data_IF_922510466998
#
_entry.id   IF_922510466998
#
_cell.length_a   1.000
_cell.length_b   1.000
_cell.length_c   1.000
_cell.angle_alpha   90.00
_cell.angle_beta   90.00
_cell.angle_gamma   90.00
#
_symmetry.space_group_name_H-M   'P 1'
#
loop_
_entity.id
_entity.type
_entity.pdbx_description
1 polymer ?
#
# COMPACT_ATOMS: atom_id res chain seq x y z
N UNK A 1 4.21 22.59 -4.03
CA UNK A 1 4.55 21.93 -4.59
C UNK A 1 4.09 21.92 -6.20
N UNK A 2 4.77 21.92 -7.04
CA UNK A 2 4.53 21.68 -8.63
C UNK A 2 4.06 19.82 -8.77
N UNK A 3 2.62 20.09 -8.77
CA UNK A 3 1.97 18.85 -9.30
C UNK A 3 2.52 18.33 -10.40
N UNK A 4 3.11 16.76 -10.61
CA UNK A 4 2.77 16.48 -12.23
C UNK A 4 2.07 16.67 -12.78
N UNK A 5 2.00 17.03 -14.64
CA UNK A 5 1.36 17.85 -15.09
C UNK A 5 0.18 16.69 -15.80
N UNK A 6 0.36 15.47 -15.52
CA UNK A 6 -0.63 14.59 -16.06
C UNK A 6 -1.71 13.95 -14.74
N UNK A 7 -1.73 15.08 -13.29
CA UNK A 7 -2.48 15.23 -12.10
C UNK A 7 -2.94 16.19 -11.31
N UNK A 8 -2.37 17.51 -12.60
CA UNK A 8 -3.22 18.26 -11.82
C UNK A 8 -4.95 18.78 -11.58
N UNK A 9 -5.54 18.61 -10.84
CA UNK A 9 -7.11 18.56 -10.11
C UNK A 9 -7.91 18.95 -11.22
N UNK A 10 -8.06 18.52 -11.88
CA UNK A 10 -9.63 19.42 -12.75
C UNK A 10 -10.05 20.58 -11.86
N UNK A 11 -10.67 21.78 -12.39
CA UNK A 11 -11.46 22.48 -11.50
C UNK A 11 -12.29 21.91 -10.81
N UNK A 12 -12.97 21.30 -11.02
CA UNK A 12 -13.89 20.41 -10.46
C UNK A 12 -13.56 19.29 -8.83
N UNK A 13 -12.14 19.24 -9.04
CA UNK A 13 -11.84 18.35 -7.94
C UNK A 13 -11.10 19.44 -6.82
N UNK A 14 -11.04 20.84 -7.49
CA UNK A 14 -10.87 22.11 -6.32
C UNK A 14 -11.85 22.54 -5.46
N UNK A 15 -12.72 21.48 -4.92
CA UNK A 15 -13.21 22.09 -3.75
C UNK A 15 -13.31 22.53 -2.35
N UNK A 16 -12.86 23.72 -1.87
CA UNK A 16 -12.78 23.50 -0.43
C UNK A 16 -14.20 23.15 0.46
N UNK A 17 -13.68 22.01 1.16
CA UNK A 17 -15.27 21.70 1.95
C UNK A 17 -15.15 22.88 3.55
N UNK A 18 -16.39 23.23 3.61
CA UNK A 18 -16.67 23.82 4.26
C UNK A 18 -17.59 23.29 5.05
N UNK A 19 -17.51 22.35 6.21
CA UNK A 19 -18.16 21.71 7.15
C UNK A 19 -19.23 22.42 7.74
N UNK A 20 -19.99 22.04 8.02
CA UNK A 20 -21.26 22.84 8.82
C UNK A 20 -20.74 21.56 10.07
N UNK A 21 -21.03 22.27 11.11
CA UNK A 21 -20.66 21.33 12.35
C UNK A 21 -22.27 21.41 12.66
N UNK A 22 -22.66 19.75 12.24
CA UNK A 22 -24.33 19.61 12.39
C UNK A 22 -24.47 18.44 13.69
N UNK A 23 -23.55 18.64 14.22
CA UNK A 23 -23.09 17.59 15.83
C UNK A 23 -23.45 15.91 15.13
N UNK A 24 -22.60 15.05 14.03
CA UNK A 24 -23.16 14.24 14.38
C UNK A 24 -21.46 13.40 14.54
N UNK A 25 -22.03 12.16 15.46
CA UNK A 25 -20.21 11.80 15.67
C UNK A 25 -19.79 10.56 14.65
N UNK A 26 -20.23 10.67 13.49
CA UNK A 26 -20.13 9.63 12.34
C UNK A 26 -18.14 9.86 12.06
N UNK A 27 -17.59 9.68 12.92
CA UNK A 27 -15.95 9.64 12.99
C UNK A 27 -15.68 8.69 11.44
N UNK A 28 -14.90 8.94 10.23
CA UNK A 28 -14.43 8.37 9.40
C UNK A 28 -13.89 6.72 9.57
N UNK A 29 -15.10 5.49 9.12
CA UNK A 29 -14.07 4.73 9.24
C UNK A 29 -13.20 4.67 8.10
N UNK A 30 -11.65 3.78 8.54
CA UNK A 30 -10.55 4.14 7.60
C UNK A 30 -10.53 2.83 7.23
N UNK A 31 -9.92 2.67 5.96
CA UNK A 31 -8.70 1.27 5.51
C UNK A 31 -7.72 0.82 6.23
N UNK A 32 -7.89 -0.32 6.88
CA UNK A 32 -6.72 -0.60 7.71
C UNK A 32 -5.51 -0.80 7.17
N UNK A 33 -5.59 -0.82 5.88
CA UNK A 33 -3.93 -1.08 4.29
C UNK A 33 -3.91 0.38 4.31
N UNK A 34 -4.65 1.50 4.27
CA UNK A 34 -4.13 2.71 3.53
C UNK A 34 -4.55 3.81 4.14
N UNK A 35 -5.04 3.44 5.34
CA UNK A 35 -5.44 5.01 6.05
C UNK A 35 -6.95 5.79 5.65
N UNK A 36 -6.96 5.61 4.47
CA UNK A 36 -8.31 6.19 3.41
C UNK A 36 -9.07 5.77 4.31
N UNK A 37 -10.16 7.29 4.03
CA UNK A 37 -11.78 6.87 4.25
C UNK A 37 -12.76 5.52 3.49
N UNK A 38 -12.58 4.31 3.89
CA UNK A 38 -13.55 3.23 3.35
C UNK A 38 -15.27 3.88 3.27
N UNK A 39 -15.66 5.04 4.43
CA UNK A 39 -17.22 5.40 4.12
C UNK A 39 -16.77 6.78 4.47
N UNK A 40 -17.16 7.48 3.54
CA UNK A 40 -17.60 8.92 3.31
C UNK A 40 -19.06 9.22 3.72
N UNK A 41 -19.23 9.58 5.07
CA UNK A 41 -20.68 10.31 5.22
C UNK A 41 -21.14 11.08 4.71
N UNK A 42 -20.68 12.04 4.19
CA UNK A 42 -20.83 13.53 3.51
C UNK A 42 -21.36 13.13 2.37
N UNK A 43 -23.24 12.97 2.39
CA UNK A 43 -23.61 12.94 1.24
C UNK A 43 -23.42 13.84 0.16
N UNK A 44 -22.79 15.03 0.14
CA UNK A 44 -22.24 15.73 -0.63
C UNK A 44 -20.86 14.92 -1.49
N UNK A 45 -20.10 14.23 -1.03
CA UNK A 45 -19.33 13.88 -1.86
C UNK A 45 -19.67 12.83 -2.61
N UNK A 46 -20.39 11.55 -1.99
CA UNK A 46 -21.26 10.67 -2.17
C UNK A 46 -22.09 10.71 -3.53
N UNK A 47 -22.66 12.34 -3.67
CA UNK A 47 -23.40 12.97 -4.89
C UNK A 47 -22.64 13.75 -5.90
N UNK A 48 -21.42 13.73 -5.98
CA UNK A 48 -20.72 14.26 -6.41
C UNK A 48 -20.11 13.68 -7.79
N UNK A 49 -19.94 12.24 -7.52
CA UNK A 49 -19.53 11.04 -8.59
C UNK A 49 -18.24 11.73 -9.10
N UNK A 50 -16.83 11.84 -8.01
CA UNK A 50 -15.69 12.78 -8.40
C UNK A 50 -15.16 11.35 -8.68
N UNK A 51 -14.22 11.51 -9.48
CA UNK A 51 -13.31 10.41 -10.24
C UNK A 51 -12.17 10.49 -9.34
N UNK A 52 -11.92 11.23 -9.00
CA UNK A 52 -10.74 11.06 -7.41
C UNK A 52 -11.23 10.16 -6.80
N UNK A 53 -12.05 10.12 -5.96
CA UNK A 53 -12.83 9.07 -4.88
C UNK A 53 -13.22 8.18 -5.30
N UNK A 54 -13.43 7.86 -6.55
CA UNK A 54 -14.22 6.37 -6.83
C UNK A 54 -12.92 4.82 -6.90
N UNK A 55 -12.13 5.13 -6.54
CA UNK A 55 -11.88 4.07 -5.47
C UNK A 55 -11.57 3.68 -4.08
N UNK A 56 -11.78 4.62 -3.59
CA UNK A 56 -12.33 4.33 -2.09
C UNK A 56 -13.50 3.28 -2.48
N UNK A 57 -13.58 2.20 -2.22
CA UNK A 57 -14.76 1.15 -2.99
C UNK A 57 -14.63 0.72 -1.60
N UNK A 58 -15.19 0.19 -0.44
CA UNK A 58 -15.76 0.13 0.89
C UNK A 58 -15.79 -1.75 0.60
N UNK A 59 -15.08 -2.49 1.13
CA UNK A 59 -14.85 -3.65 1.37
C UNK A 59 -14.83 -4.15 3.13
N UNK A 60 -15.59 -5.20 3.54
CA UNK A 60 -15.16 -5.77 4.97
C UNK A 60 -14.71 -7.10 4.75
N UNK A 61 -13.48 -7.29 5.24
CA UNK A 61 -12.75 -8.98 5.66
C UNK A 61 -12.92 -9.49 6.90
N UNK A 62 -12.94 -10.84 6.67
CA UNK A 62 -12.87 -11.03 8.66
C UNK A 62 -11.69 -12.69 8.05
N UNK A 63 -11.10 -13.68 8.59
CA UNK A 63 -10.79 -14.42 8.56
C UNK A 63 -11.41 -15.72 9.30
N UNK A 64 -12.23 -16.53 8.85
CA UNK A 64 -13.07 -17.59 9.32
C UNK A 64 -12.47 -18.42 10.47
N UNK A 65 -13.05 -18.57 11.44
CA UNK A 65 -12.55 -19.48 12.35
C UNK A 65 -11.52 -18.91 12.83
N UNK A 66 -10.85 -18.08 12.83
CA UNK A 66 -9.82 -17.17 13.19
C UNK A 66 -10.01 -17.18 14.95
N UNK A 67 -9.25 -17.41 15.98
CA UNK A 67 -9.17 -17.36 17.39
C UNK A 67 -7.69 -17.05 17.89
N UNK A 68 -7.47 -16.74 19.08
CA UNK A 68 -6.24 -16.73 19.62
C UNK A 68 -5.85 -18.02 20.70
N UNK A 69 -4.82 -18.53 20.81
CA UNK A 69 -4.73 -19.85 21.42
C UNK A 69 -4.95 -20.18 22.84
N UNK A 70 -5.39 -18.64 23.44
CA UNK A 70 -5.63 -18.34 24.84
C UNK A 70 -6.64 -17.09 24.79
N UNK A 71 -7.50 -17.44 25.69
CA UNK A 71 -8.55 -16.30 26.14
C UNK A 71 -7.82 -14.84 26.74
N UNK A 72 -6.83 -14.61 26.95
CA UNK A 72 -5.94 -14.08 27.49
C UNK A 72 -4.24 -13.86 26.89
N UNK A 73 -4.06 -14.77 26.22
CA UNK A 73 -2.45 -14.54 25.53
C UNK A 73 -3.15 -14.68 23.96
N UNK A 74 -2.60 -13.03 23.55
CA UNK A 74 -2.78 -12.74 22.58
C UNK A 74 -1.33 -13.44 21.36
N UNK A 75 -1.56 -14.72 21.54
CA UNK A 75 -0.01 -15.24 20.77
C UNK A 75 -1.02 -15.67 19.44
N UNK A 76 0.11 -15.08 18.34
CA UNK A 76 -0.61 -15.24 17.37
C UNK A 76 -0.78 -16.72 16.44
N UNK A 77 -1.20 -17.09 15.68
CA UNK A 77 -1.78 -18.56 15.30
C UNK A 77 -0.25 -18.90 14.55
N UNK A 78 0.13 -19.57 14.86
CA UNK A 78 1.96 -19.82 13.74
C UNK A 78 1.18 -20.74 12.20
N UNK A 79 1.51 -20.03 11.27
CA UNK A 79 1.23 -20.30 10.30
C UNK A 79 -0.44 -20.84 9.67
N UNK A 80 -1.03 -19.77 9.96
CA UNK A 80 -2.38 -20.16 9.38
C UNK A 80 -2.52 -19.71 7.93
N UNK A 81 -3.45 -20.46 7.48
CA UNK A 81 -4.27 -19.65 5.98
C UNK A 81 -5.64 -20.01 6.07
N UNK A 82 -6.07 -19.57 7.13
CA UNK A 82 -7.95 -19.63 6.97
C UNK A 82 -8.65 -18.67 5.71
N UNK A 83 -9.65 -19.55 5.20
CA UNK A 83 -10.69 -18.62 4.42
C UNK A 83 -10.92 -17.26 5.01
N UNK A 84 -10.87 -16.63 3.95
CA UNK A 84 -10.53 -14.83 4.07
C UNK A 84 -12.76 -14.55 3.59
N UNK A 85 -13.40 -14.21 4.50
CA UNK A 85 -14.27 -13.89 4.22
C UNK A 85 -14.84 -12.39 3.74
N UNK A 86 -15.16 -12.12 2.54
CA UNK A 86 -15.19 -10.41 2.14
C UNK A 86 -16.49 -10.28 1.58
N UNK A 87 -16.60 -9.13 2.19
CA UNK A 87 -17.95 -8.63 2.17
C UNK A 87 -17.94 -7.11 1.89
N UNK A 88 -19.50 -7.39 0.49
CA UNK A 88 -19.28 -5.84 -0.51
C UNK A 88 -20.11 -4.62 0.35
N UNK A 89 -20.38 -3.54 -0.21
CA UNK A 89 -20.46 -2.27 0.57
C UNK A 89 -22.25 -2.78 1.10
N UNK A 90 -22.96 -3.60 0.37
CA UNK A 90 -24.24 -3.73 0.55
C UNK A 90 -24.48 -4.68 2.00
N UNK A 91 -23.36 -5.75 2.11
CA UNK A 91 -23.37 -6.47 3.60
C UNK A 91 -23.01 -5.89 5.05
N UNK A 92 -22.16 -4.72 4.74
CA UNK A 92 -21.51 -4.02 5.81
C UNK A 92 -22.64 -2.96 6.77
N UNK A 93 -22.27 -3.61 7.89
CA UNK A 93 -23.25 -2.94 8.90
C UNK A 93 -22.22 -2.00 9.99
N UNK A 94 -22.50 -0.83 10.23
CA UNK A 94 -21.65 0.03 11.10
C UNK A 94 -22.22 0.46 12.25
N UNK A 95 -21.34 -0.12 13.89
CA UNK A 95 -21.64 0.50 14.64
C UNK A 95 -22.59 2.04 15.39
N UNK A 96 -23.05 2.20 16.16
CA UNK A 96 -23.65 3.82 16.06
C UNK A 96 -24.11 4.43 14.94
N UNK A 97 -23.95 3.64 13.93
CA UNK A 97 -24.70 4.14 12.49
C UNK A 97 -25.42 3.47 11.94
N UNK A 98 -26.92 3.15 12.53
CA UNK A 98 -27.83 2.53 12.17
C UNK A 98 -28.36 3.48 10.65
N UNK A 99 -28.07 2.92 9.72
CA UNK A 99 -28.32 3.21 8.26
C UNK A 99 -29.66 1.93 7.99
N UNK A 100 -31.02 2.13 8.05
CA UNK A 100 -31.76 1.42 8.18
C UNK A 100 -31.53 0.49 6.98
N UNK A 101 -31.91 -0.56 6.56
CA UNK A 101 -31.84 -2.09 5.79
C UNK A 101 -31.84 -2.17 4.58
N UNK A 102 -30.94 -0.87 4.15
CA UNK A 102 -30.42 -0.67 2.43
C UNK A 102 -29.53 0.76 2.90
N UNK A 103 -28.52 1.22 2.30
CA UNK A 103 -27.52 2.16 2.28
C UNK A 103 -29.01 3.30 1.52
N UNK A 104 -29.55 2.97 0.66
CA UNK A 104 -30.44 3.54 -0.07
C UNK A 104 -31.78 4.46 0.84
N UNK A 105 -31.84 4.22 2.20
CA UNK A 105 -33.12 5.06 2.28
C UNK A 105 -32.86 5.14 4.29
N UNK A 106 -32.38 6.32 4.54
CA UNK A 106 -31.92 7.30 5.99
C UNK A 106 -33.22 6.93 6.99
N UNK A 107 -33.53 5.74 7.61
CA UNK A 107 -34.72 6.18 9.10
C UNK A 107 -33.41 5.44 10.19
N UNK A 108 -33.28 6.16 11.50
CA UNK A 108 -32.72 6.08 12.24
C UNK A 108 -33.58 4.71 12.95
N UNK A 109 -33.23 3.65 13.67
CA UNK A 109 -33.39 2.66 13.98
C UNK A 109 -33.04 2.47 15.15
N UNK A 110 -33.42 1.93 16.76
CA UNK A 110 -33.48 1.67 18.04
C UNK A 110 -32.81 0.35 17.88
N UNK A 111 -31.63 0.42 18.95
CA UNK A 111 -30.64 -0.73 19.11
C UNK A 111 -31.86 -1.78 19.57
N UNK A 112 -31.21 -2.73 18.49
CA UNK A 112 -32.00 -4.21 18.07
C UNK A 112 -30.75 -4.78 18.03
N UNK A 113 -31.10 -6.30 18.32
CA UNK A 113 -29.73 -7.21 17.97
C UNK A 113 -29.21 -7.33 16.96
N UNK A 114 -27.78 -7.10 17.29
CA UNK A 114 -27.10 -6.90 16.19
C UNK A 114 -26.77 -7.50 15.29
N UNK A 115 -26.68 -7.24 14.01
CA UNK A 115 -26.56 -8.28 13.08
C UNK A 115 -24.70 -9.21 13.59
N UNK A 116 -24.30 -9.68 12.72
CA UNK A 116 -22.91 -10.74 12.94
C UNK A 116 -22.21 -10.02 12.35
N UNK A 117 -21.75 -9.14 11.72
CA UNK A 117 -21.42 -7.91 10.38
C UNK A 117 -20.95 -6.82 10.59
N UNK A 118 -20.91 -6.29 11.52
CA UNK A 118 -20.14 -4.77 12.02
C UNK A 118 -18.93 -5.09 11.52
N UNK A 119 -18.51 -3.79 11.40
CA UNK A 119 -16.85 -3.58 11.06
C UNK A 119 -16.63 -2.67 12.07
N UNK A 120 -15.50 -2.94 12.95
CA UNK A 120 -14.86 -2.27 13.74
C UNK A 120 -15.44 -2.33 15.06
N UNK A 121 -16.06 -3.14 15.77
CA UNK A 121 -16.85 -3.63 16.42
C UNK A 121 -15.55 -3.95 17.21
N UNK A 122 -15.70 -2.83 18.53
CA UNK A 122 -14.52 -3.31 19.66
C UNK A 122 -15.23 -4.07 20.73
N UNK A 123 -16.44 -4.63 20.98
CA UNK A 123 -17.11 -5.35 21.59
C UNK A 123 -16.94 -7.33 20.70
N UNK A 124 -17.01 -7.03 19.78
CA UNK A 124 -16.77 -8.34 19.02
C UNK A 124 -15.42 -8.84 18.73
N UNK A 125 -14.75 -10.06 19.10
CA UNK A 125 -13.77 -10.42 19.51
C UNK A 125 -12.71 -10.28 18.18
N UNK A 126 -13.62 -10.62 17.17
CA UNK A 126 -12.71 -10.84 15.85
C UNK A 126 -13.77 -9.60 14.73
N UNK A 127 -13.46 -8.36 14.80
CA UNK A 127 -15.08 -7.49 13.93
C UNK A 127 -14.12 -7.82 12.70
N UNK A 128 -14.90 -7.68 11.62
CA UNK A 128 -14.46 -7.30 10.14
C UNK A 128 -13.71 -5.79 10.38
N UNK A 129 -12.76 -6.37 9.47
CA UNK A 129 -11.32 -4.81 9.35
C UNK A 129 -12.42 -4.23 7.82
N UNK A 130 -12.36 -3.13 7.73
CA UNK A 130 -12.48 -2.58 6.32
C UNK A 130 -11.37 -2.21 5.52
N UNK A 131 -11.28 -2.32 4.47
CA UNK A 131 -10.47 -2.68 3.43
C UNK A 131 -10.58 -1.62 2.03
N UNK A 132 -10.23 -1.10 1.26
CA UNK A 132 -10.67 -0.46 -0.24
C UNK A 132 -9.96 -1.65 -1.06
N UNK A 133 -10.90 -2.41 -1.98
CA UNK A 133 -11.08 -3.05 -2.97
C UNK A 133 -9.79 -3.30 -3.97
N UNK A 134 -8.77 -1.84 -3.92
CA UNK A 134 -7.68 -2.05 -4.33
C UNK A 134 -6.18 -1.84 -4.02
N UNK A 135 -6.56 -2.17 -2.41
CA UNK A 135 -6.18 -2.22 -1.05
C UNK A 135 -5.79 -4.41 -0.66
N UNK A 136 -6.97 -4.61 -0.82
CA UNK A 136 -6.95 -6.32 -1.12
C UNK A 136 -6.21 -6.74 -2.17
N UNK A 137 -6.71 -6.00 -3.53
CA UNK A 137 -5.86 -6.62 -4.54
C UNK A 137 -4.26 -6.25 -4.50
N UNK A 138 -3.66 -5.60 -4.21
CA UNK A 138 -2.26 -5.02 -3.66
C UNK A 138 -1.94 -6.36 -2.56
N UNK A 139 -3.09 -6.38 -1.78
CA UNK A 139 -2.38 -7.40 -0.83
C UNK A 139 -2.75 -9.20 -1.05
N UNK A 140 -3.59 -9.14 -2.48
CA UNK A 140 -3.04 -10.61 -3.10
C UNK A 140 -2.13 -10.42 -3.34
N UNK A 141 -1.36 -9.91 -4.50
CA UNK A 141 -0.61 -9.65 -5.14
C UNK A 141 0.85 -10.06 -4.96
N UNK A 142 0.82 -9.26 -3.38
CA UNK A 142 2.06 -9.58 -2.42
C UNK A 142 2.26 -10.91 -1.78
N UNK A 143 0.99 -11.47 -1.35
CA UNK A 143 0.83 -12.73 -0.63
C UNK A 143 1.72 -13.56 -2.43
N UNK A 144 1.04 -13.50 -3.04
CA UNK A 144 1.04 -14.69 -4.35
C UNK A 144 2.86 -14.70 -4.67
N UNK A 145 3.07 -13.63 -4.65
CA UNK A 145 4.47 -13.04 -4.61
C UNK A 145 5.74 -13.63 -3.16
N UNK A 146 5.12 -13.94 -2.39
CA UNK A 146 5.69 -14.27 -1.28
C UNK A 146 5.31 -15.83 -1.22
N UNK A 147 4.26 -16.34 -1.79
CA UNK A 147 4.33 -17.83 -1.78
C UNK A 147 4.82 -18.28 -3.35
N UNK A 148 5.59 -17.79 -4.23
CA UNK A 148 6.25 -18.21 -4.81
C UNK A 148 8.02 -17.72 -4.51
N UNK A 149 8.26 -17.14 -3.64
CA UNK A 149 9.14 -17.21 -2.80
C UNK A 149 9.56 -18.30 -2.55
N UNK A 150 8.96 -18.29 -1.34
CA UNK A 150 8.90 -19.65 -0.67
C UNK A 150 8.79 -21.04 -1.50
N UNK A 151 8.07 -21.39 -2.24
CA UNK A 151 7.79 -22.28 -3.21
C UNK A 151 9.72 -22.44 -4.09
N UNK A 152 10.08 -21.00 -4.07
CA UNK A 152 11.60 -21.14 -4.55
C UNK A 152 12.31 -21.38 -3.17
N UNK A 153 12.18 -21.88 -2.34
CA UNK A 153 13.18 -21.58 -1.06
C UNK A 153 13.56 -20.43 -0.49
N UNK A 154 12.81 -19.37 -0.58
CA UNK A 154 13.72 -17.85 -0.40
C UNK A 154 12.62 -17.95 1.23
N UNK A 155 13.48 -17.21 2.02
CA UNK A 155 12.95 -17.04 3.14
C UNK A 155 12.13 -15.72 3.10
N UNK A 156 10.64 -15.35 3.48
CA UNK A 156 10.15 -14.20 3.57
C UNK A 156 10.18 -13.54 4.84
N UNK A 157 10.81 -14.07 6.48
CA UNK A 157 10.92 -13.43 7.52
C UNK A 157 10.22 -14.14 8.13
N UNK A 158 10.06 -14.65 9.41
CA UNK A 158 8.65 -15.44 10.15
C UNK A 158 7.82 -14.52 10.59
N UNK A 159 7.77 -13.29 11.03
CA UNK A 159 6.87 -12.70 11.32
C UNK A 159 6.04 -11.86 10.34
N UNK A 160 6.45 -12.24 8.89
CA UNK A 160 5.64 -11.53 7.44
C UNK A 160 4.20 -12.52 7.29
N UNK A 161 3.41 -11.74 6.91
CA UNK A 161 2.14 -12.20 6.38
C UNK A 161 2.45 -12.97 5.01
N UNK A 162 2.28 -14.35 4.85
CA UNK A 162 1.96 -15.56 3.64
C UNK A 162 1.05 -15.60 3.34
N UNK A 163 -0.31 -15.56 3.52
CA UNK A 163 -1.66 -15.57 4.05
C UNK A 163 -2.40 -14.49 3.50
N UNK A 164 -3.58 -14.41 2.97
CA UNK A 164 -5.00 -13.43 3.57
C UNK A 164 -5.19 -13.40 5.07
N UNK A 165 -5.07 -14.32 5.60
CA UNK A 165 -5.59 -14.61 7.24
C UNK A 165 -4.40 -14.09 8.00
N UNK A 166 -3.39 -14.12 7.90
CA UNK A 166 -2.12 -13.56 8.56
C UNK A 166 -2.18 -12.26 8.41
N UNK A 167 -2.51 -11.74 7.12
CA UNK A 167 -2.92 -9.80 7.33
C UNK A 167 -3.91 -9.58 8.18
N UNK A 168 -4.90 -9.99 7.61
CA UNK A 168 -6.43 -9.90 8.63
C UNK A 168 -5.85 -9.38 9.76
N UNK A 169 -5.31 -10.64 10.95
CA UNK A 169 -4.49 -10.63 12.33
C UNK A 169 -3.74 -9.71 12.50
N UNK A 170 -2.68 -8.81 11.78
CA UNK A 170 -1.90 -7.70 11.71
C UNK A 170 -3.29 -6.52 11.78
N UNK A 171 -4.10 -6.32 11.28
CA UNK A 171 -5.06 -5.74 11.06
C UNK A 171 -6.06 -5.05 11.86
N UNK A 172 -6.32 -6.84 12.77
CA UNK A 172 -7.05 -6.65 13.91
C UNK A 172 -6.76 -6.30 15.01
N UNK A 173 -5.17 -6.81 14.90
CA UNK A 173 -3.97 -6.18 16.29
C UNK A 173 -4.40 -4.54 15.93
N UNK A 174 -3.83 -4.37 14.93
CA UNK A 174 -4.05 -2.78 14.85
C UNK A 174 -5.34 -1.98 15.47
N UNK A 175 -6.41 -2.60 14.98
CA UNK A 175 -7.65 -2.18 16.06
C UNK A 175 -8.30 -2.20 17.32
N UNK A 176 -7.82 -3.59 17.93
CA UNK A 176 -8.09 -4.08 19.20
C UNK A 176 -7.07 -4.07 20.26
N UNK A 177 -5.96 -3.35 20.20
CA UNK A 177 -4.57 -3.63 21.31
C UNK A 177 -4.43 -2.77 22.03
N UNK A 178 -4.78 -1.49 21.70
CA UNK A 178 -5.42 -0.05 22.29
C UNK A 178 -6.15 0.51 23.41
N UNK A 179 -6.91 -0.51 23.54
CA UNK A 179 -8.29 0.17 24.48
C UNK A 179 -7.84 0.56 26.01
N UNK A 180 -6.81 0.20 26.58
CA UNK A 180 -7.12 -0.13 27.83
C UNK A 180 -6.95 1.68 28.09
N UNK A 181 -5.83 2.12 27.59
CA UNK A 181 -5.31 3.94 27.93
C UNK A 181 -6.01 4.94 27.11
N UNK A 182 -6.05 5.14 26.22
CA UNK A 182 -6.20 6.18 25.25
C UNK A 182 -7.91 6.70 25.23
N UNK A 183 -7.38 8.37 24.71
CA UNK A 183 -8.35 9.31 25.21
C UNK A 183 -9.86 9.27 24.27
N UNK A 184 -10.96 9.03 25.57
CA UNK A 184 -12.34 8.68 23.99
C UNK A 184 -12.20 9.58 23.51
N UNK A 185 -13.20 9.69 22.12
CA UNK A 185 -13.50 10.99 21.42
C UNK A 185 -13.79 12.20 21.85
N UNK A 186 -13.68 13.18 21.91
CA UNK A 186 -14.11 15.07 22.52
C UNK A 186 -15.59 14.84 23.13
N UNK A 187 -16.47 13.58 23.13
CA UNK A 187 -17.50 13.81 23.64
C UNK A 187 -18.07 12.77 24.34
N UNK A 188 -17.18 11.80 24.74
CA UNK A 188 -17.14 10.73 25.25
C UNK A 188 -18.02 9.61 24.98
N UNK A 189 -17.48 9.53 23.81
CA UNK A 189 -17.83 8.59 22.57
C UNK A 189 -16.86 7.76 22.37
N UNK A 190 -17.05 6.25 22.71
CA UNK A 190 -15.94 5.01 22.66
C UNK A 190 -14.72 5.03 21.46
N UNK A 191 -15.02 5.36 20.47
CA UNK A 191 -14.51 5.00 19.58
C UNK A 191 -13.10 5.77 18.75
N UNK A 192 -12.15 5.21 18.78
CA UNK A 192 -11.13 5.69 17.59
C UNK A 192 -11.52 4.45 16.60
N UNK A 193 -11.91 4.54 15.68
CA UNK A 193 -12.31 4.61 14.48
C UNK A 193 -11.55 3.82 13.73
N UNK A 194 -9.76 3.96 14.30
CA UNK A 194 -8.36 4.11 13.59
C UNK A 194 -7.50 3.33 13.82
N UNK A 195 -7.35 2.69 13.20
CA UNK A 195 -5.96 1.91 12.45
C UNK A 195 -4.90 2.49 13.07
N UNK A 196 -4.12 2.14 14.28
CA UNK A 196 -2.84 2.51 14.67
C UNK A 196 -2.22 1.93 13.52
N UNK A 197 -0.88 3.34 13.22
CA UNK A 197 -0.07 3.06 12.59
C UNK A 197 1.10 2.89 13.41
N UNK A 198 1.71 2.11 13.14
CA UNK A 198 3.28 2.03 13.73
C UNK A 198 4.66 2.66 13.05
N UNK A 199 4.23 3.29 12.15
CA UNK A 199 5.36 3.92 11.32
C UNK A 199 4.55 4.85 10.42
N UNK A 200 3.97 6.02 11.05
CA UNK A 200 3.81 6.90 10.68
C UNK A 200 3.59 6.91 9.23
N UNK A 201 3.02 6.37 8.29
CA UNK A 201 3.35 6.64 6.15
C UNK A 201 1.53 7.03 6.52
N UNK A 202 0.62 6.65 7.26
CA UNK A 202 -0.45 7.17 6.75
C UNK A 202 -0.86 8.31 6.18
N UNK A 203 -0.16 9.04 7.51
CA UNK A 203 -0.24 10.82 7.21
C UNK A 203 1.05 11.40 7.62
N UNK A 204 2.36 11.41 7.13
CA UNK A 204 3.03 12.21 7.65
C UNK A 204 2.95 14.06 8.40
N UNK A 205 2.39 14.56 7.78
CA UNK A 205 1.88 15.88 8.35
C UNK A 205 0.70 16.38 9.33
N UNK A 206 0.48 15.23 9.26
CA UNK A 206 -1.10 15.32 10.18
C UNK A 206 -1.54 14.43 11.59
N UNK A 207 -1.06 15.30 12.45
CA UNK A 207 -1.16 14.67 13.67
C UNK A 207 -2.63 14.28 14.03
N UNK A 208 -2.58 12.93 14.05
CA UNK A 208 -3.44 11.96 13.81
C UNK A 208 -4.36 11.75 15.25
N UNK A 209 -3.82 12.07 16.19
CA UNK A 209 -3.78 11.38 17.70
C UNK A 209 -5.45 12.26 18.65
N UNK A 210 -5.80 13.01 18.13
CA UNK A 210 -6.92 14.16 18.36
C UNK A 210 -8.18 14.26 17.41
N UNK A 211 -8.63 13.73 16.94
CA UNK A 211 -9.97 13.46 15.88
C UNK A 211 -9.49 14.53 14.40
N UNK A 212 -9.25 12.90 13.76
CA UNK A 212 -8.65 13.50 12.24
C UNK A 212 -10.14 13.46 11.16
N UNK A 213 -10.31 14.17 10.94
CA UNK A 213 -11.28 14.64 9.78
C UNK A 213 -10.58 14.37 8.51
N UNK A 214 -10.91 13.83 7.48
CA UNK A 214 -10.20 13.39 5.82
C UNK A 214 -10.16 14.94 5.98
N UNK A 215 -9.05 15.23 5.54
CA UNK A 215 -8.73 16.74 4.76
C UNK A 215 -9.60 16.45 3.69
N UNK A 216 -10.57 16.40 2.89
CA UNK A 216 -10.70 16.22 1.46
C UNK A 216 -10.44 17.34 0.58
N UNK A 217 -10.00 17.18 -0.43
CA UNK A 217 -9.43 18.66 -1.02
C UNK A 217 -8.11 19.38 -0.54
N UNK A 218 -7.96 18.78 0.75
CA UNK A 218 -6.38 19.54 1.13
C UNK A 218 -5.14 19.10 0.12
N UNK A 219 -3.95 19.73 -0.35
CA UNK A 219 -3.08 19.75 -0.41
C UNK A 219 -2.37 18.63 0.01
N UNK A 220 -2.25 17.93 1.08
CA UNK A 220 -1.48 17.37 1.90
C UNK A 220 -2.16 15.87 1.95
N UNK A 221 -3.34 16.50 1.13
CA UNK A 221 -3.75 14.75 1.11
C UNK A 221 -4.11 14.24 -0.14
N UNK A 222 -3.29 15.25 -1.05
CA UNK A 222 -4.05 14.75 -2.44
C UNK A 222 -2.90 13.43 -3.11
N UNK A 223 -2.20 13.26 -2.00
CA UNK A 223 -1.61 11.87 -2.39
C UNK A 223 -2.32 10.71 -2.13
N UNK A 224 -2.88 10.25 -1.36
CA UNK A 224 -3.64 9.50 -0.61
C UNK A 224 -4.77 9.60 -1.48
N UNK A 225 -5.66 10.46 -1.99
CA UNK A 225 -6.61 10.39 -2.33
C UNK A 225 -6.82 9.77 -3.91
N UNK A 226 -5.44 9.71 -4.27
CA UNK A 226 -4.93 9.21 -5.93
C UNK A 226 -5.49 7.73 -6.01
N UNK A 227 -5.63 7.43 -7.15
CA UNK A 227 -6.03 5.49 -6.96
C UNK A 227 -5.15 4.76 -7.59
N UNK A 228 -4.54 3.88 -6.65
CA UNK A 228 -2.95 3.70 -6.95
C UNK A 228 -2.72 2.57 -8.12
N UNK A 229 -4.45 2.52 -8.61
CA UNK A 229 -3.79 1.20 -10.04
C UNK A 229 -5.42 2.09 -10.80
N UNK A 230 -5.10 1.76 -12.10
CA UNK A 230 -4.38 1.83 -13.25
C UNK A 230 -3.96 2.98 -12.88
N UNK A 231 -2.07 3.12 -13.25
CA UNK A 231 -1.19 4.06 -13.73
C UNK A 231 -1.45 4.72 -15.08
N UNK A 232 -2.32 5.20 -15.77
CA UNK A 232 -1.87 5.60 -17.08
C UNK A 232 -0.40 5.95 -17.06
N UNK A 233 -0.02 5.41 -18.56
CA UNK A 233 1.54 5.77 -19.00
C UNK A 233 2.74 5.50 -17.50
N UNK A 234 2.38 4.37 -17.00
CA UNK A 234 3.40 4.24 -15.81
C UNK A 234 4.54 3.78 -16.85
N UNK A 235 4.19 2.52 -17.72
CA UNK A 235 6.09 2.26 -17.93
C UNK A 235 6.72 3.09 -18.76
N UNK A 236 5.67 3.97 -19.23
CA UNK A 236 6.86 5.18 -19.93
C UNK A 236 7.62 6.24 -19.02
N UNK A 237 6.48 6.30 -17.84
CA UNK A 237 7.15 7.10 -16.73
C UNK A 237 8.27 6.76 -15.86
N UNK A 238 8.04 4.97 -16.06
CA UNK A 238 9.29 4.58 -15.62
C UNK A 238 10.33 4.39 -16.22
N UNK A 239 10.17 4.53 -17.54
CA UNK A 239 11.29 4.44 -18.33
C UNK A 239 11.95 5.92 -18.58
N UNK A 240 11.47 7.04 -18.10
CA UNK A 240 11.93 8.86 -18.03
C UNK A 240 13.02 8.56 -17.48
N UNK A 241 13.09 8.06 -15.96
CA UNK A 241 14.01 8.17 -15.18
C UNK A 241 15.06 6.78 -15.46
N UNK A 242 14.97 5.97 -16.64
CA UNK A 242 16.43 5.29 -17.26
C UNK A 242 17.02 6.12 -17.65
N UNK A 243 18.88 6.34 -17.55
CA UNK A 243 19.76 6.44 -17.73
C UNK A 243 21.08 5.88 -18.13
N UNK A 244 21.26 6.67 -19.53
CA UNK A 244 22.91 5.97 -20.32
C UNK A 244 23.49 5.13 -19.37
N UNK A 245 24.15 4.09 -19.70
CA UNK A 245 25.27 3.80 -19.14
C UNK A 245 26.79 4.56 -18.87
N UNK A 246 27.95 5.22 -18.39
CA UNK A 246 28.78 5.50 -17.85
C UNK A 246 29.13 5.10 -19.53
N UNK A 247 30.32 6.14 -19.89
CA UNK A 247 31.00 5.72 -21.50
C UNK A 247 31.96 4.49 -20.84
N UNK A 248 32.56 4.91 -20.03
CA UNK A 248 33.77 3.74 -19.59
C UNK A 248 33.25 2.41 -19.64
N UNK A 249 31.94 2.25 -19.38
CA UNK A 249 30.77 0.81 -19.42
C UNK A 249 30.56 0.23 -20.63
N UNK A 250 29.78 1.33 -21.72
CA UNK A 250 29.83 0.80 -23.11
C UNK A 250 30.84 0.88 -24.29
N UNK A 251 30.39 -0.44 -24.53
CA UNK A 251 31.33 -1.49 -25.19
C UNK A 251 31.94 -2.25 -24.27
N UNK A 252 31.86 -2.67 -23.39
CA UNK A 252 32.29 -3.72 -22.99
C UNK A 252 31.24 -4.63 -22.70
N UNK A 253 31.58 -5.67 -24.24
CA UNK A 253 30.81 -6.91 -23.88
C UNK A 253 31.11 -8.11 -22.75
N UNK A 254 32.15 -7.89 -22.14
CA UNK A 254 32.99 -8.81 -21.67
C UNK A 254 33.13 -9.00 -19.92
N UNK A 255 31.74 -7.88 -19.61
CA UNK A 255 32.21 -8.74 -17.84
C UNK A 255 31.14 -8.99 -17.75
N UNK A 256 29.89 -9.51 -18.68
CA UNK A 256 28.86 -10.29 -18.20
C UNK A 256 29.40 -12.06 -18.33
N UNK A 257 30.09 -12.38 -18.77
CA UNK A 257 30.57 -14.24 -18.84
C UNK A 257 31.04 -14.78 -17.80
N UNK A 258 30.46 -14.09 -16.31
CA UNK A 258 31.02 -14.50 -15.28
C UNK A 258 29.91 -15.06 -14.67
N UNK A 259 28.27 -14.91 -14.99
CA UNK A 259 27.13 -15.41 -14.48
C UNK A 259 26.58 -16.50 -15.42
N UNK A 260 26.62 -15.97 -16.69
CA UNK A 260 26.39 -17.27 -18.04
C UNK A 260 27.09 -18.33 -17.98
N UNK A 261 28.18 -18.21 -17.35
CA UNK A 261 29.14 -18.96 -17.37
C UNK A 261 28.61 -20.13 -16.03
N UNK A 262 27.82 -19.54 -14.85
CA UNK A 262 28.16 -20.56 -14.32
C UNK A 262 26.56 -21.78 -14.37
N UNK A 263 26.72 -23.26 -13.74
CA UNK A 263 25.64 -23.62 -13.82
C UNK A 263 24.08 -22.93 -12.99
N UNK A 264 23.35 -23.73 -13.67
CA UNK A 264 21.97 -22.97 -13.64
C UNK A 264 21.36 -23.26 -11.88
N UNK A 265 21.99 -24.13 -11.50
CA UNK A 265 21.87 -23.73 -9.44
C UNK A 265 22.92 -22.84 -8.88
N UNK A 266 23.45 -22.37 -9.34
CA UNK A 266 24.46 -21.32 -8.87
C UNK A 266 24.01 -20.41 -9.18
N UNK A 267 23.07 -19.71 -10.83
CA UNK A 267 22.69 -18.98 -10.98
C UNK A 267 21.62 -18.40 -10.17
N UNK A 268 20.58 -20.02 -10.09
CA UNK A 268 19.37 -19.76 -9.01
C UNK A 268 19.70 -19.18 -7.41
N UNK A 269 20.92 -19.81 -6.92
CA UNK A 269 20.74 -19.00 -5.64
C UNK A 269 21.45 -17.95 -5.57
N UNK A 270 22.23 -17.18 -6.86
CA UNK A 270 22.73 -15.65 -7.20
C UNK A 270 21.02 -14.91 -6.53
N UNK A 271 20.29 -15.50 -7.78
CA UNK A 271 18.91 -14.75 -8.40
C UNK A 271 17.73 -14.65 -6.26
N UNK A 272 18.26 -15.70 -5.87
CA UNK A 272 17.15 -16.29 -4.73
C UNK A 272 17.87 -15.09 -3.59
N UNK A 273 19.11 -15.11 -3.59
CA UNK A 273 19.46 -13.81 -2.24
C UNK A 273 19.49 -13.00 -2.80
N UNK A 274 18.71 -12.30 -4.34
CA UNK A 274 18.68 -10.91 -4.40
C UNK A 274 17.44 -10.71 -3.41
N UNK A 275 16.27 -11.83 -3.30
CA UNK A 275 15.39 -11.68 -2.80
C UNK A 275 15.08 -11.47 -0.75
N UNK A 276 14.35 -10.56 0.11
CA UNK A 276 14.22 -9.17 -0.90
C UNK A 276 15.02 -8.35 -1.17
N UNK A 277 14.68 -7.41 -2.58
CA UNK A 277 15.26 -6.81 -2.71
C UNK A 277 14.87 -5.04 -2.47
N UNK A 278 14.78 -4.85 -0.83
CA UNK A 278 14.52 -3.42 -0.33
C UNK A 278 15.90 -2.61 0.08
N UNK A 279 15.43 -1.62 -0.23
CA UNK A 279 16.65 -0.51 0.22
C UNK A 279 18.00 -0.90 -0.28
N UNK A 280 18.34 -0.95 -0.84
CA UNK A 280 19.67 -1.56 -1.36
C UNK A 280 20.66 -0.42 -1.28
N UNK A 281 21.94 -0.73 -1.33
CA UNK A 281 23.08 0.08 -1.49
C UNK A 281 22.90 0.88 -3.04
N UNK A 282 23.16 1.96 -2.80
CA UNK A 282 22.39 3.05 -4.26
C UNK A 282 24.00 2.91 -5.57
N UNK A 283 24.95 2.70 -5.05
CA UNK A 283 26.56 2.28 -5.46
C UNK A 283 26.12 0.98 -6.28
N UNK A 284 26.33 1.06 -7.68
CA UNK A 284 26.17 -0.11 -8.58
C UNK A 284 27.12 -1.23 -8.53
N UNK A 285 26.94 -2.62 -8.21
CA UNK A 285 27.94 -3.61 -8.51
C UNK A 285 28.42 -3.79 -9.61
N UNK A 286 27.79 -3.82 -10.99
CA UNK A 286 28.20 -4.53 -11.88
C UNK A 286 28.26 -5.72 -11.97
N UNK A 287 27.43 -7.00 -11.20
CA UNK A 287 27.83 -7.76 -11.04
C UNK A 287 27.07 -9.14 -11.45
N UNK A 288 25.69 -8.21 -12.31
CA UNK A 288 24.39 -8.52 -13.30
C UNK A 288 25.07 -8.11 -14.33
N UNK A 289 24.52 -8.62 -15.43
CA UNK A 289 24.43 -7.91 -17.16
C UNK A 289 23.05 -6.94 -16.69
N UNK A 290 23.02 -5.59 -17.17
CA UNK A 290 22.10 -4.88 -16.99
C UNK A 290 20.86 -5.53 -17.56
N UNK A 291 21.10 -5.97 -19.02
CA UNK A 291 19.70 -6.63 -19.17
C UNK A 291 18.90 -7.62 -18.13
N UNK A 292 19.75 -8.39 -17.46
CA UNK A 292 19.38 -8.99 -16.52
C UNK A 292 18.19 -8.20 -15.62
N UNK A 293 18.98 -7.18 -15.01
CA UNK A 293 18.20 -6.49 -14.38
C UNK A 293 16.68 -5.56 -14.75
N UNK A 294 16.60 -5.54 -16.32
CA UNK A 294 15.57 -5.21 -16.83
C UNK A 294 14.22 -6.30 -16.85
N UNK A 295 15.12 -7.34 -17.35
CA UNK A 295 14.37 -9.00 -17.14
C UNK A 295 13.67 -9.30 -15.48
N UNK A 296 14.68 -8.85 -14.40
CA UNK A 296 13.99 -8.69 -13.56
C UNK A 296 12.76 -7.84 -13.08
N UNK A 297 13.06 -6.57 -13.61
CA UNK A 297 12.65 -5.66 -13.60
C UNK A 297 10.48 -5.94 -14.31
N UNK A 298 10.74 -6.24 -15.26
CA UNK A 298 9.59 -6.56 -15.90
C UNK A 298 8.99 -8.03 -16.02
N UNK A 299 9.52 -8.59 -15.83
CA UNK A 299 8.86 -9.97 -15.28
C UNK A 299 8.73 -10.35 -13.58
N UNK A 300 8.73 -9.07 -13.08
CA UNK A 300 8.05 -8.92 -11.63
C UNK A 300 8.95 -9.59 -10.45
N UNK A 301 9.95 -9.92 -10.70
CA UNK A 301 10.58 -10.87 -10.03
C UNK A 301 11.18 -9.77 -8.94
N UNK A 302 11.85 -8.78 -9.02
CA UNK A 302 12.49 -7.90 -8.28
C UNK A 302 12.20 -6.93 -7.49
N UNK A 303 11.02 -6.31 -8.26
CA UNK A 303 9.98 -5.19 -7.70
C UNK A 303 8.31 -5.35 -8.23
N UNK A 304 7.60 -6.19 -7.36
CA UNK A 304 6.58 -6.93 -7.47
C UNK A 304 5.67 -5.42 -7.06
N UNK A 305 5.87 -4.54 -6.65
CA UNK A 305 4.59 -3.14 -6.51
C UNK A 305 4.65 -2.59 -8.26
N UNK A 306 5.69 -2.96 -9.03
CA UNK A 306 5.63 -2.69 -9.92
C UNK A 306 4.71 -3.59 -11.37
N UNK A 307 3.66 -4.75 -11.21
CA UNK A 307 3.59 -5.73 -11.73
C UNK A 307 3.00 -5.68 -13.04
N UNK A 308 2.23 -4.15 -13.20
CA UNK A 308 1.40 -3.73 -14.48
C UNK A 308 2.45 -3.20 -15.69
N UNK A 309 4.25 -3.11 -15.40
CA UNK A 309 5.39 -2.56 -16.57
C UNK A 309 4.47 -3.58 -17.73
N UNK A 310 4.39 -2.62 -19.19
CA UNK A 310 4.39 -3.32 -20.12
C UNK A 310 5.52 -3.47 -20.87
N UNK A 311 5.72 -4.89 -21.24
CA UNK A 311 7.52 -5.34 -22.10
C UNK A 311 7.30 -4.69 -23.31
N UNK A 312 6.03 -4.82 -24.14
CA UNK A 312 5.97 -3.69 -25.60
C UNK A 312 6.84 -2.30 -25.66
N UNK A 313 6.69 -1.93 -24.69
CA UNK A 313 7.20 -0.38 -24.36
C UNK A 313 8.80 -0.65 -24.39
N UNK A 314 9.09 -1.74 -24.51
CA UNK A 314 10.74 -1.50 -24.54
C UNK A 314 11.62 -1.42 -25.78
N UNK A 315 10.25 -1.57 -27.39
CA UNK A 315 10.92 -1.51 -28.23
C UNK A 315 10.26 0.02 -28.60
N UNK A 316 10.26 1.21 -27.68
CA UNK A 316 9.99 2.44 -28.11
C UNK A 316 11.24 3.16 -27.97
N UNK A 317 11.72 4.19 -28.64
CA UNK A 317 12.75 5.13 -28.54
C UNK A 317 12.30 6.47 -27.24
N UNK A 318 13.21 6.50 -26.83
CA UNK A 318 13.59 8.12 -25.79
C UNK A 318 12.70 9.14 -26.59
N UNK A 319 11.79 9.28 -25.83
CA UNK A 319 10.85 10.60 -26.60
C UNK A 319 11.85 12.18 -26.69
N UNK A 320 13.26 12.09 -26.25
CA UNK A 320 14.09 13.40 -25.99
C UNK A 320 15.17 13.55 -26.70
N UNK A 321 15.03 12.48 -27.48
CA UNK A 321 16.62 12.78 -28.64
C UNK A 321 16.36 13.08 -30.24
N UNK A 322 16.76 13.93 -30.38
CA UNK A 322 16.78 14.48 -32.08
C UNK A 322 17.61 13.86 -32.54
N UNK A 323 18.54 12.72 -32.17
CA UNK A 323 19.79 11.79 -33.35
C UNK A 323 18.73 11.15 -34.18
N UNK A 324 19.72 11.04 -35.01
CA UNK A 324 18.90 9.91 -36.29
C UNK A 324 19.08 8.53 -35.73
N UNK A 325 19.98 8.10 -34.55
CA UNK A 325 19.97 6.70 -34.16
C UNK A 325 20.07 6.85 -32.89
N UNK A 326 18.21 6.61 -31.97
CA UNK A 326 18.04 6.25 -30.87
C UNK A 326 18.27 5.65 -30.60
N UNK A 327 18.93 4.73 -29.67
CA UNK A 327 18.49 3.37 -29.53
C UNK A 327 17.61 2.74 -28.49
N UNK A 328 17.02 1.78 -28.97
CA UNK A 328 15.60 1.92 -28.63
C UNK A 328 15.93 1.29 -27.04
N UNK A 329 14.73 1.22 -26.07
CA UNK A 329 15.03 0.55 -24.58
C UNK A 329 15.47 -1.05 -24.42
N UNK A 330 15.43 -1.82 -25.68
CA UNK A 330 15.78 -3.50 -25.79
C UNK A 330 17.92 -3.14 -26.04
N UNK A 331 18.28 -1.75 -26.26
CA UNK A 331 19.85 -1.75 -26.39
C UNK A 331 20.32 -1.88 -25.34
N UNK A 332 20.77 -3.45 -25.13
CA UNK A 332 21.47 -4.06 -23.83
C UNK A 332 23.05 -2.82 -22.98
N UNK A 333 23.73 -2.50 -24.21
CA UNK A 333 24.94 -2.00 -23.91
C UNK A 333 23.99 -0.33 -23.78
N UNK A 334 23.59 -0.01 -23.79
CA UNK A 334 23.20 1.41 -23.60
C UNK A 334 22.48 2.14 -22.49
N UNK A 335 21.71 1.21 -22.08
CA UNK A 335 20.80 1.73 -20.55
C UNK A 335 21.46 1.24 -19.24
N UNK A 336 21.56 2.02 -18.29
CA UNK A 336 21.89 1.54 -16.54
C UNK A 336 20.62 1.07 -15.78
N UNK A 337 20.45 -0.05 -16.11
CA UNK A 337 18.65 -0.84 -15.70
C UNK A 337 19.37 -1.22 -14.19
N UNK A 338 20.73 -1.61 -13.66
CA UNK A 338 20.94 -1.80 -12.33
C UNK A 338 20.63 -0.19 -11.43
N UNK A 339 21.07 0.79 -11.95
CA UNK A 339 20.52 1.70 -11.54
C UNK A 339 19.24 2.14 -11.34
N UNK A 340 18.44 1.63 -12.24
CA UNK A 340 17.42 2.16 -12.34
C UNK A 340 16.46 1.41 -11.41
N UNK A 341 16.75 0.60 -11.09
CA UNK A 341 16.30 -1.00 -10.25
C UNK A 341 16.42 -0.67 -8.77
N UNK A 342 18.19 0.01 -8.45
CA UNK A 342 18.16 0.11 -7.28
C UNK A 342 17.66 1.51 -6.66
N UNK A 343 17.81 2.45 -7.67
CA UNK A 343 16.67 3.86 -7.23
C UNK A 343 14.88 3.13 -6.88
N UNK A 344 14.59 2.54 -7.74
CA UNK A 344 12.89 2.34 -8.02
C UNK A 344 12.74 1.43 -6.22
N UNK A 345 14.16 0.45 -5.66
CA UNK A 345 13.92 -0.12 -4.39
C UNK A 345 14.22 0.79 -3.50
N UNK A 346 14.47 1.65 -3.32
CA UNK A 346 14.49 3.02 -2.28
C UNK A 346 13.49 2.82 -1.85
N UNK A 347 13.50 3.16 -0.33
CA UNK A 347 12.00 3.23 0.45
C UNK A 347 12.00 4.60 0.42
N UNK A 348 12.34 5.75 0.09
CA UNK A 348 12.40 7.34 0.30
C UNK A 348 12.79 7.79 -1.07
N UNK A 349 12.49 7.09 -2.34
CA UNK A 349 12.31 7.42 -3.11
C UNK A 349 11.99 8.93 -4.05
N UNK A 350 10.78 8.89 -3.40
CA UNK A 350 9.98 10.42 -3.49
C UNK A 350 9.95 11.12 -2.83
N UNK A 351 10.87 11.18 -1.66
CA UNK A 351 11.06 12.41 -0.90
C UNK A 351 11.77 13.63 -1.71
N UNK A 352 11.46 14.57 -1.03
CA UNK A 352 12.32 15.97 -1.34
C UNK A 352 13.61 15.49 -1.39
N UNK A 353 14.47 16.00 -2.65
CA UNK A 353 15.71 15.85 -2.78
C UNK A 353 16.15 14.90 -3.07
N UNK A 354 15.16 13.52 -3.59
CA UNK A 354 15.27 12.08 -4.21
C UNK A 354 15.02 11.57 -5.71
N UNK A 355 15.33 10.79 -6.56
CA UNK A 355 15.51 10.89 -7.96
C UNK A 355 14.41 10.89 -8.47
N UNK A 356 12.94 10.84 -7.72
CA UNK A 356 11.47 10.67 -8.18
C UNK A 356 10.56 11.42 -7.33
N UNK A 357 11.37 12.39 -7.24
CA UNK A 357 10.53 13.76 -5.87
C UNK A 357 8.98 13.84 -6.76
N UNK A 358 9.28 14.21 -8.03
CA UNK A 358 8.07 14.41 -9.46
C UNK A 358 7.59 13.58 -9.72
N UNK A 359 7.94 12.31 -9.49
CA UNK A 359 7.02 11.25 -9.72
C UNK A 359 5.29 11.84 -9.97
N UNK A 360 4.56 11.03 -10.98
CA UNK A 360 3.16 11.10 -10.13
C UNK A 360 2.70 10.38 -8.78
N UNK A 361 1.65 11.19 -8.14
CA UNK A 361 0.61 10.95 -7.31
C UNK A 361 0.47 9.57 -7.01
N UNK A 362 -0.22 8.77 -8.00
CA UNK A 362 -0.72 7.89 -8.04
C UNK A 362 0.12 6.97 -8.09
N UNK A 363 1.26 6.90 -8.70
CA UNK A 363 2.70 5.93 -8.61
C UNK A 363 3.59 6.25 -6.85
N UNK A 364 3.52 7.68 -6.29
CA UNK A 364 3.53 7.73 -4.48
C UNK A 364 2.48 6.90 -4.06
N UNK A 365 1.23 6.94 -4.17
CA UNK A 365 0.38 6.35 -3.67
C UNK A 365 0.17 4.61 -3.22
N UNK A 366 0.78 4.58 -4.55
CA UNK A 366 1.23 3.16 -4.57
C UNK A 366 2.06 2.58 -4.05
N UNK A 367 3.26 2.77 -4.12
CA UNK A 367 4.48 2.47 -3.63
C UNK A 367 3.90 2.48 -1.79
N UNK A 368 3.75 3.59 -1.42
CA UNK A 368 2.93 4.06 -0.10
C UNK A 368 2.43 2.99 0.39
N UNK A 369 1.32 2.23 -0.26
CA UNK A 369 0.15 1.31 0.35
C UNK A 369 0.77 0.07 0.34
N UNK A 370 2.15 -0.44 -1.12
CA UNK A 370 2.74 -1.18 -0.93
C UNK A 370 3.60 -1.51 0.43
N UNK A 371 4.06 -0.27 0.75
CA UNK A 371 5.13 -0.42 1.62
C UNK A 371 4.18 -0.77 3.15
N UNK A 372 3.19 -0.26 3.11
CA UNK A 372 2.68 -0.66 4.89
C UNK A 372 2.20 -2.17 4.29
N UNK A 373 2.15 -2.64 3.81
CA UNK A 373 2.00 -4.22 3.19
C UNK A 373 2.95 -4.62 3.78
N UNK A 374 4.34 -4.40 2.78
CA UNK A 374 5.86 -4.99 2.90
C UNK A 374 6.09 -5.08 4.13
N UNK A 375 5.58 -4.02 5.11
CA UNK A 375 6.27 -3.87 6.52
C UNK A 375 5.31 -4.21 7.42
N UNK A 376 4.02 -4.74 7.25
CA UNK A 376 3.33 -5.46 8.01
C UNK A 376 4.16 -6.82 8.59
N UNK A 377 4.02 -6.32 9.84
CA UNK A 377 4.58 -8.55 10.70
C UNK A 377 3.80 -8.11 12.31
N UNK A 378 3.57 -9.36 12.28
CA UNK A 378 3.02 -9.66 13.77
C UNK A 378 3.78 -9.27 14.69
N UNK A 379 2.50 -8.47 15.52
CA UNK A 379 3.28 -7.46 17.02
C UNK A 379 3.71 -6.14 16.23
N UNK A 380 3.64 -5.88 15.00
CA UNK A 380 4.43 -4.37 14.60
C UNK A 380 3.43 -2.92 15.32
N UNK A 381 2.94 -2.93 15.98
CA UNK A 381 2.06 -2.33 16.94
C UNK A 381 2.65 -2.39 18.68
N UNK A 382 3.73 -3.44 18.90
CA UNK A 382 3.97 -3.56 20.06
C UNK A 382 4.71 -2.34 20.54
N UNK A 383 5.97 -2.20 19.82
CA UNK A 383 6.80 -0.51 20.33
C UNK A 383 5.96 0.68 20.47
N UNK A 384 5.01 0.71 19.47
CA UNK A 384 4.10 2.20 19.59
C UNK A 384 3.08 1.56 21.09
N UNK A 385 2.52 1.06 21.67
CA UNK A 385 1.79 0.17 22.57
C UNK A 385 2.93 0.42 23.63
N UNK A 386 4.19 0.42 23.55
CA UNK A 386 4.61 0.40 25.00
C UNK A 386 5.41 1.86 25.07
N UNK A 387 5.45 2.42 24.19
CA UNK A 387 5.68 4.12 24.53
C UNK A 387 4.68 4.48 24.60
N UNK A 388 3.34 4.29 24.00
CA UNK A 388 2.08 5.35 24.54
C UNK A 388 1.14 5.46 24.78
N UNK A 389 1.20 3.68 25.54
CA UNK A 389 0.13 3.47 26.21
C UNK A 389 0.94 2.56 27.38
N UNK A 390 1.63 2.50 27.76
CA UNK A 390 2.95 1.75 29.09
C UNK A 390 3.73 2.97 29.95
N UNK A 391 4.10 3.56 29.03
CA UNK A 391 5.24 4.45 29.56
C UNK A 391 4.52 6.15 29.57
N UNK A 392 3.35 6.34 29.75
CA UNK A 392 2.67 7.51 30.04
C UNK A 392 2.16 7.61 31.27
N UNK A 393 3.16 6.54 32.81
CA UNK A 393 2.70 6.85 33.86
C UNK A 393 3.65 7.87 34.63
#
# INVERSE_FOLDING_TARGET
>A
MDFHHSELPSEGDLFIFERFDKGYHAGDICCVVCGAPSFVVEDEVRNKNLERYKWFVPLAIRAENYHYEKDWDIVSLPNHDLPLEVLGIDDIEIDGVHYGEQLFKLEPLPYGEHSSKLVHDLYTEYPYATVHSECLDMMRRLVDYRQALLKAGVSVGPKRPTTLSQFYEVFEQRLNRVHWHYPLGRNGTFNPLRVVEPHYYYFRDTDLFHNVMWAFGDQKVYEYEMAPSPIPGLTQEILSYLRPLPPSLQGQSGLSLGLEALPTELQDMVFKNLHPFINPPQTCTRSLPSRLWRDLLFYRQILPWLWDLDISALQSCPVTSDAVDVPTFEAEEVWDWERLVRTLAQVEVFEPGQPLEHAPLRLRNRRRIWRLLEEAEDGDIDEWVEIHVYKRK
#
